data_IF_862811554980
#
_entry.id   IF_862811554980
#
_cell.length_a   1.000
_cell.length_b   1.000
_cell.length_c   1.000
_cell.angle_alpha   90.00
_cell.angle_beta   90.00
_cell.angle_gamma   90.00
#
_symmetry.space_group_name_H-M   'P 1'
#
loop_
_entity.id
_entity.type
_entity.pdbx_description
1 polymer ?
#
# COMPACT_ATOMS: atom_id res chain seq x y z
N UNK A 1 -24.08 34.92 7.83
CA UNK A 1 -22.86 34.45 7.37
C UNK A 1 -22.17 34.30 5.75
N UNK A 2 -21.50 34.85 5.17
CA UNK A 2 -20.69 34.84 4.04
C UNK A 2 -20.63 33.00 3.62
N UNK A 3 -21.43 32.83 2.75
CA UNK A 3 -20.42 31.60 2.38
C UNK A 3 -19.21 31.61 1.35
N UNK A 4 -18.32 31.06 1.89
CA UNK A 4 -17.10 31.72 1.01
C UNK A 4 -17.15 30.85 0.32
N UNK A 5 -16.76 31.25 -1.38
CA UNK A 5 -16.81 30.72 -2.83
C UNK A 5 -15.67 29.44 -2.48
N UNK A 6 -16.44 28.08 -3.20
CA UNK A 6 -15.41 27.64 -3.38
C UNK A 6 -14.09 27.36 -4.56
N UNK A 7 -13.87 28.19 -5.02
CA UNK A 7 -12.75 28.84 -5.86
C UNK A 7 -11.72 30.13 -5.74
N UNK A 8 -12.06 30.16 -4.31
CA UNK A 8 -10.93 31.48 -4.16
C UNK A 8 -10.28 30.83 -3.34
N UNK A 9 -8.95 31.70 -3.17
CA UNK A 9 -7.93 31.38 -2.50
C UNK A 9 -8.22 31.02 -1.15
N UNK A 10 -8.64 32.28 -0.56
CA UNK A 10 -9.39 32.30 0.48
C UNK A 10 -9.83 30.85 1.68
N UNK A 11 -11.03 30.55 0.58
CA UNK A 11 -11.38 29.14 0.64
C UNK A 11 -10.42 28.02 0.65
N UNK A 12 -9.22 28.04 -0.04
CA UNK A 12 -8.08 26.90 -0.38
C UNK A 12 -7.63 27.02 0.83
N UNK A 13 -7.07 28.21 1.48
CA UNK A 13 -6.43 28.58 3.26
C UNK A 13 -7.09 28.20 4.24
N UNK A 14 -8.74 28.78 3.69
CA UNK A 14 -9.14 28.45 5.15
C UNK A 14 -9.14 26.91 5.47
N UNK A 15 -9.38 25.97 4.17
CA UNK A 15 -9.60 24.52 3.95
C UNK A 15 -8.03 23.99 4.82
N UNK A 16 -7.42 24.98 4.11
CA UNK A 16 -5.97 24.45 4.43
C UNK A 16 -5.44 24.32 6.07
N UNK A 17 -6.49 25.14 6.78
CA UNK A 17 -6.30 25.71 7.86
C UNK A 17 -6.87 24.51 8.85
N UNK A 18 -8.07 23.99 8.35
CA UNK A 18 -8.88 23.22 9.06
C UNK A 18 -8.09 21.84 8.97
N UNK A 19 -7.61 21.60 7.92
CA UNK A 19 -6.72 20.29 7.97
C UNK A 19 -5.82 20.35 8.54
N UNK A 20 -5.18 21.45 9.26
CA UNK A 20 -3.72 21.38 9.93
C UNK A 20 -4.28 21.62 12.04
N UNK A 21 -5.82 21.53 11.59
CA UNK A 21 -6.09 21.69 13.47
C UNK A 21 -6.92 20.93 13.85
N UNK A 22 -7.08 19.77 12.66
CA UNK A 22 -8.24 18.51 13.29
C UNK A 22 -7.60 17.41 13.90
N UNK A 23 -8.33 16.85 13.84
CA UNK A 23 -8.52 15.47 15.01
C UNK A 23 -7.32 14.89 14.17
N UNK A 24 -7.33 14.35 12.56
CA UNK A 24 -6.46 14.18 12.16
C UNK A 24 -4.73 14.59 12.27
N UNK A 25 -4.18 15.49 12.36
CA UNK A 25 -2.92 16.15 12.63
C UNK A 25 -2.89 15.57 14.43
N UNK A 26 -3.67 15.04 15.11
CA UNK A 26 -3.17 14.44 16.79
C UNK A 26 -3.20 12.82 16.41
N UNK A 27 -4.15 12.56 15.28
CA UNK A 27 -3.97 11.01 15.58
C UNK A 27 -2.74 10.67 14.47
N UNK A 28 -2.51 11.44 13.48
CA UNK A 28 -1.09 11.54 12.70
C UNK A 28 -0.07 10.95 13.47
N UNK A 29 -0.22 12.66 14.25
CA UNK A 29 1.39 12.13 15.06
C UNK A 29 1.32 10.89 16.35
N UNK A 30 0.29 10.58 16.64
CA UNK A 30 0.15 9.19 17.43
C UNK A 30 0.32 8.23 16.13
N UNK A 31 -0.36 7.76 15.35
CA UNK A 31 0.12 6.84 14.68
C UNK A 31 1.63 6.66 13.89
N UNK A 32 2.05 7.87 13.75
CA UNK A 32 3.99 8.11 13.37
C UNK A 32 4.35 7.21 14.92
N UNK A 33 3.93 7.34 16.24
CA UNK A 33 4.77 7.16 17.15
C UNK A 33 4.56 5.22 17.05
N UNK A 34 3.16 4.86 17.09
CA UNK A 34 2.76 3.29 17.21
C UNK A 34 3.52 2.77 15.53
N UNK A 35 3.31 3.49 14.86
CA UNK A 35 3.59 2.70 13.49
C UNK A 35 2.66 2.16 12.51
N UNK A 36 0.82 2.37 12.97
CA UNK A 36 -0.35 2.35 12.64
C UNK A 36 -0.72 3.72 11.69
N UNK A 37 0.09 4.29 11.38
CA UNK A 37 0.03 5.21 10.07
C UNK A 37 -0.62 4.43 8.96
N UNK A 38 -0.06 3.43 8.62
CA UNK A 38 -1.43 2.56 7.59
C UNK A 38 -2.54 2.46 7.59
N UNK A 39 -2.73 1.64 9.05
CA UNK A 39 -4.36 1.23 8.81
C UNK A 39 -5.23 2.48 8.68
N UNK A 40 -5.31 3.08 9.48
CA UNK A 40 -5.49 4.63 9.94
C UNK A 40 -6.22 5.23 8.40
N UNK A 41 -4.94 5.59 7.64
CA UNK A 41 -5.27 5.92 6.65
C UNK A 41 -6.50 4.70 5.61
N UNK A 42 -6.49 3.82 6.08
CA UNK A 42 -7.41 2.60 5.49
C UNK A 42 -8.65 3.11 5.86
N UNK A 43 -8.71 3.78 6.99
CA UNK A 43 -10.02 3.68 7.81
C UNK A 43 -10.54 5.57 7.92
N UNK A 44 -9.86 6.40 7.23
CA UNK A 44 -10.21 7.80 7.05
C UNK A 44 -10.80 8.09 6.09
N UNK A 45 -11.44 6.80 5.32
CA UNK A 45 -12.43 7.33 4.17
C UNK A 45 -11.80 7.86 2.80
N UNK A 46 -12.69 8.39 2.50
CA UNK A 46 -13.21 8.84 0.63
C UNK A 46 -12.00 9.11 0.02
N UNK A 47 -10.97 9.11 0.14
CA UNK A 47 -9.85 9.32 -0.98
C UNK A 47 -8.62 8.76 -0.05
N UNK A 48 -9.14 7.36 -0.41
CA UNK A 48 -7.95 6.14 -0.28
C UNK A 48 -6.29 6.81 -0.89
N UNK A 49 -5.99 7.55 -2.25
CA UNK A 49 -5.37 7.60 -2.42
C UNK A 49 -5.09 6.59 -3.60
N UNK A 50 -5.65 6.07 -4.06
CA UNK A 50 -5.93 4.90 -4.71
C UNK A 50 -5.85 5.09 -6.48
N UNK A 51 -6.26 6.28 -6.91
CA UNK A 51 -6.57 6.90 -7.92
C UNK A 51 -4.69 7.27 -8.67
N UNK A 52 -3.69 7.70 -7.57
CA UNK A 52 -2.81 8.68 -7.26
C UNK A 52 -1.62 7.92 -7.60
N UNK A 53 -2.23 5.61 -6.89
CA UNK A 53 -1.41 4.79 -6.39
C UNK A 53 -1.26 4.19 -7.56
N UNK A 54 -2.11 4.21 -7.93
CA UNK A 54 -2.94 2.87 -9.44
C UNK A 54 -1.93 3.96 -11.16
N UNK A 55 -2.05 5.54 -10.96
CA UNK A 55 -1.20 6.09 -11.75
C UNK A 55 0.24 5.81 -11.47
N UNK A 56 0.61 5.90 -10.43
CA UNK A 56 2.14 5.52 -10.01
C UNK A 56 2.41 4.14 -10.44
N UNK A 57 2.04 3.11 -10.13
CA UNK A 57 1.99 1.59 -10.02
C UNK A 57 1.77 1.49 -12.19
N UNK A 58 0.96 2.26 -12.77
CA UNK A 58 1.30 2.04 -14.27
C UNK A 58 1.85 2.58 -14.84
N UNK A 59 3.18 3.98 -14.44
CA UNK A 59 4.25 4.00 -15.33
C UNK A 59 5.07 3.10 -14.39
N UNK A 60 4.91 2.38 -13.37
CA UNK A 60 6.39 1.12 -12.95
C UNK A 60 5.74 0.02 -14.10
N UNK A 61 4.71 -0.60 -14.44
CA UNK A 61 4.20 -1.82 -14.78
C UNK A 61 3.17 -1.19 -15.74
N UNK A 62 3.59 -1.59 -17.03
CA UNK A 62 2.12 -1.36 -18.42
C UNK A 62 1.00 -1.98 -17.92
N UNK A 63 -0.06 -2.77 -17.13
CA UNK A 63 -0.54 -3.03 -16.63
C UNK A 63 -1.55 -2.20 -15.47
N UNK A 64 -2.44 -2.10 -16.11
CA UNK A 64 -3.23 -1.56 -14.59
C UNK A 64 -3.82 -2.37 -13.55
N UNK A 65 -2.41 -2.14 -12.26
CA UNK A 65 -2.87 -3.30 -11.03
C UNK A 65 -3.70 -1.97 -10.01
N UNK A 66 -4.76 -3.43 -9.52
CA UNK A 66 -5.54 -3.42 -8.60
C UNK A 66 -5.04 -2.17 -7.24
N UNK A 67 -5.67 -1.88 -6.67
CA UNK A 67 -5.31 -1.28 -4.88
C UNK A 67 -5.11 -2.79 -3.86
N UNK A 68 -4.34 -3.20 -3.46
CA UNK A 68 -4.62 -3.57 -2.36
C UNK A 68 -5.86 -3.25 -1.42
N UNK A 69 -5.77 -4.77 -0.77
CA UNK A 69 -7.05 -4.87 -0.18
C UNK A 69 -6.58 -4.16 1.90
N UNK A 70 -7.16 -4.06 2.63
CA UNK A 70 -6.36 -3.82 3.76
C UNK A 70 -6.11 -4.76 4.40
N UNK A 71 -6.30 -6.17 4.55
CA UNK A 71 -6.05 -7.81 5.08
C UNK A 71 -4.80 -7.81 3.98
N UNK A 72 -4.76 -7.65 3.20
CA UNK A 72 -3.43 -7.91 2.14
C UNK A 72 -2.40 -7.06 1.94
N UNK A 73 -2.83 -5.89 1.95
CA UNK A 73 -1.43 -4.78 2.69
C UNK A 73 -1.34 -5.24 4.36
N UNK A 74 -1.85 -5.34 5.15
CA UNK A 74 -1.60 -5.66 6.57
C UNK A 74 -0.70 -7.21 6.37
N UNK A 75 -0.92 -8.04 5.75
CA UNK A 75 -0.19 -9.65 5.48
C UNK A 75 1.03 -9.47 4.83
N UNK A 76 1.05 -8.42 3.75
CA UNK A 76 2.17 -7.95 2.63
C UNK A 76 3.11 -7.56 3.87
N UNK A 77 2.81 -6.83 4.86
CA UNK A 77 3.96 -6.02 5.86
C UNK A 77 4.21 -7.23 6.66
N UNK A 78 3.50 -8.37 7.05
CA UNK A 78 4.18 -9.05 8.28
C UNK A 78 4.94 -10.06 7.22
N UNK A 79 4.51 -10.41 6.09
CA UNK A 79 5.56 -11.23 5.25
C UNK A 79 6.48 -10.86 4.61
N UNK A 80 7.22 -9.49 4.57
CA UNK A 80 8.42 -8.73 4.39
C UNK A 80 9.12 -8.65 5.69
N UNK A 81 8.37 -7.88 6.57
CA UNK A 81 9.15 -8.10 7.84
C UNK A 81 9.74 -9.41 8.34
N UNK A 82 8.75 -10.76 8.11
CA UNK A 82 9.49 -11.98 8.16
C UNK A 82 10.72 -12.42 7.15
N UNK A 83 10.60 -12.50 5.92
CA UNK A 83 11.70 -12.64 4.74
C UNK A 83 12.22 -11.79 4.55
N UNK A 84 11.93 -10.18 4.01
CA UNK A 84 13.10 -9.57 3.95
C UNK A 84 14.13 -9.15 4.83
N UNK A 85 15.07 -8.80 4.33
CA UNK A 85 16.59 -8.55 5.06
C UNK A 85 16.58 -6.71 4.59
N UNK A 86 16.20 -6.48 5.74
CA UNK A 86 16.84 -4.60 4.71
C UNK A 86 17.85 -3.98 4.91
N UNK A 87 18.98 -5.03 5.61
CA UNK A 87 20.40 -4.76 5.88
C UNK A 87 21.42 -5.21 4.32
N UNK A 88 20.61 -6.73 4.28
CA UNK A 88 21.59 -7.03 3.50
C UNK A 88 20.77 -7.35 2.03
N UNK A 89 19.72 -6.38 1.76
CA UNK A 89 18.93 -6.36 1.28
C UNK A 89 18.27 -7.72 0.07
N UNK A 90 17.96 -8.35 0.70
CA UNK A 90 18.20 -10.13 0.47
C UNK A 90 16.94 -10.61 1.24
N UNK A 91 16.49 -11.74 0.66
CA UNK A 91 15.23 -12.91 1.27
C UNK A 91 15.81 -13.74 1.82
N UNK A 92 16.04 -13.46 3.22
CA UNK A 92 16.59 -14.36 4.33
C UNK A 92 16.42 -15.28 4.32
N UNK A 93 14.65 -15.93 3.78
CA UNK A 93 14.41 -17.06 4.10
C UNK A 93 13.12 -17.84 2.58
N UNK A 94 13.49 -19.28 2.93
CA UNK A 94 12.48 -20.06 2.02
C UNK A 94 11.18 -19.41 2.11
N UNK A 95 10.76 -19.21 1.35
CA UNK A 95 8.75 -18.79 1.09
C UNK A 95 8.06 -20.13 1.71
N UNK A 96 7.21 -20.76 2.83
CA UNK A 96 6.76 -21.47 2.72
C UNK A 96 5.82 -21.94 2.21
N UNK A 97 5.34 -23.14 1.93
CA UNK A 97 4.08 -23.05 0.83
C UNK A 97 2.56 -22.26 1.13
N UNK A 98 2.26 -22.32 2.11
CA UNK A 98 1.30 -21.63 3.07
C UNK A 98 1.82 -19.69 1.97
N UNK A 99 2.41 -19.64 2.62
CA UNK A 99 3.01 -17.98 2.40
C UNK A 99 2.96 -17.47 0.79
N UNK A 100 3.56 -18.50 0.22
CA UNK A 100 3.65 -18.74 -1.07
C UNK A 100 2.52 -18.90 -2.22
N UNK A 101 1.48 -19.30 -1.47
CA UNK A 101 0.06 -19.70 -1.95
C UNK A 101 -0.44 -18.37 -2.12
N UNK A 102 -0.62 -17.81 -0.91
CA UNK A 102 -1.43 -16.95 -0.42
C UNK A 102 -0.71 -15.36 -1.47
N UNK A 103 0.67 -15.39 -1.44
CA UNK A 103 1.70 -14.13 -2.35
C UNK A 103 1.09 -14.48 -3.73
N UNK A 104 1.06 -15.32 -4.11
CA UNK A 104 0.77 -15.62 -5.70
C UNK A 104 -0.40 -15.29 -5.41
N UNK A 105 -1.55 -15.77 -5.00
CA UNK A 105 -3.01 -15.57 -4.93
C UNK A 105 -3.47 -13.65 -4.73
N UNK A 106 -2.96 -13.10 -4.04
CA UNK A 106 -2.31 -11.26 -4.59
C UNK A 106 -2.22 -10.98 -5.27
N UNK A 107 -1.15 -11.28 -5.53
CA UNK A 107 -0.37 -10.88 -6.88
C UNK A 107 -1.12 -10.75 -8.48
N UNK A 108 -2.00 -12.55 -8.20
CA UNK A 108 -2.77 -12.50 -9.69
C UNK A 108 -4.03 -11.87 -9.17
N UNK A 109 -4.68 -11.27 -8.05
CA UNK A 109 -5.44 -10.48 -8.09
C UNK A 109 -5.03 -8.73 -8.43
N UNK A 110 -3.81 -8.56 -7.83
CA UNK A 110 -3.20 -7.16 -8.33
C UNK A 110 -2.88 -7.08 -9.52
N UNK A 111 -2.68 -7.97 -10.18
CA UNK A 111 -2.26 -7.52 -12.05
C UNK A 111 -3.04 -8.31 -12.65
N UNK A 112 -3.82 -9.06 -12.44
CA UNK A 112 -5.01 -9.66 -13.44
C UNK A 112 -4.44 -10.37 -13.89
N UNK A 113 -3.46 -11.65 -13.56
CA UNK A 113 -2.69 -12.26 -14.05
C UNK A 113 -3.39 -13.86 -13.47
N UNK A 114 -2.58 -14.95 -14.17
CA UNK A 114 -3.51 -16.37 -13.46
C UNK A 114 -1.52 -17.23 -13.54
N UNK A 115 -1.32 -16.96 -12.30
CA UNK A 115 0.32 -16.95 -12.13
C UNK A 115 -0.40 -18.74 -11.59
N UNK A 116 0.48 -19.65 -11.50
CA UNK A 116 0.09 -21.11 -10.70
C UNK A 116 0.52 -21.11 -9.77
N UNK A 117 -0.17 -21.50 -8.17
CA UNK A 117 -0.01 -21.04 -6.99
C UNK A 117 0.95 -22.52 -6.21
N UNK A 118 0.63 -23.60 -7.48
CA UNK A 118 1.30 -24.70 -7.29
C UNK A 118 3.19 -24.71 -7.86
N UNK A 119 3.61 -23.41 -8.43
CA UNK A 119 4.86 -23.49 -8.89
C UNK A 119 5.89 -23.50 -7.41
N UNK A 120 7.07 -24.56 -8.17
CA UNK A 120 7.88 -24.48 -7.66
C UNK A 120 9.29 -24.31 -7.93
N UNK A 121 8.99 -23.18 -9.14
CA UNK A 121 9.94 -22.29 -9.29
C UNK A 121 10.84 -21.33 -8.36
N UNK A 122 11.48 -21.66 -7.54
CA UNK A 122 12.31 -20.45 -6.33
C UNK A 122 12.65 -18.92 -7.25
N UNK A 123 13.03 -18.59 -8.30
CA UNK A 123 13.54 -17.92 -8.93
C UNK A 123 11.84 -17.01 -9.52
N UNK A 124 11.42 -17.89 -9.88
CA UNK A 124 9.69 -16.83 -9.79
C UNK A 124 8.91 -16.58 -9.06
N UNK A 125 9.34 -17.19 -7.81
CA UNK A 125 8.13 -17.03 -6.79
C UNK A 125 8.78 -15.80 -6.23
N UNK A 126 10.29 -15.41 -6.49
CA UNK A 126 11.21 -14.24 -5.86
C UNK A 126 11.01 -13.42 -6.72
N UNK A 127 10.99 -13.22 -8.16
CA UNK A 127 9.80 -12.22 -8.70
C UNK A 127 8.80 -11.67 -9.05
N UNK A 128 7.88 -12.67 -8.25
CA UNK A 128 6.14 -11.93 -7.59
C UNK A 128 6.51 -11.09 -5.90
N UNK A 129 7.78 -12.04 -5.06
CA UNK A 129 7.34 -11.14 -3.71
C UNK A 129 8.47 -9.80 -4.14
N UNK A 130 9.46 -9.78 -5.02
CA UNK A 130 10.22 -8.23 -5.45
C UNK A 130 8.92 -7.05 -5.98
N UNK A 131 8.02 -7.65 -7.11
CA UNK A 131 7.06 -7.11 -7.17
C UNK A 131 6.06 -6.48 -6.53
N UNK A 132 5.81 -7.49 -5.43
CA UNK A 132 4.74 -7.01 -4.30
C UNK A 132 5.09 -6.42 -3.75
N UNK A 133 6.70 -6.52 -2.87
CA UNK A 133 7.57 -5.65 -2.40
C UNK A 133 7.39 -3.68 -2.84
N UNK A 134 7.63 -3.85 -4.22
CA UNK A 134 7.21 -2.69 -4.85
C UNK A 134 6.00 -2.05 -4.81
N UNK A 135 4.83 -3.21 -4.77
CA UNK A 135 3.64 -2.57 -4.67
C UNK A 135 3.14 -1.71 -3.47
N UNK A 136 3.78 -2.90 -2.32
CA UNK A 136 3.77 -2.42 -0.98
C UNK A 136 4.30 -1.07 -0.75
N UNK A 137 5.45 -1.04 -1.21
CA UNK A 137 6.71 0.57 -0.72
C UNK A 137 5.64 1.45 -1.64
N UNK A 138 4.54 1.82 -2.84
CA UNK A 138 4.24 2.54 -2.42
C UNK A 138 3.21 3.11 -2.34
N UNK A 139 2.88 2.41 -0.85
CA UNK A 139 1.24 2.82 -0.27
C UNK A 139 2.35 3.59 1.07
#
# INVERSE_FOLDING_TARGET
>A
MKKLDKRTKEYKEWKKKQKAEGLGDIVEKITEATGIKSAVKWLAGDDCGCEERKEFLNKIWRRNPNCLEEHEYNWLGEFLAEHWDNDTERWSKGINNHNKVKLITIYNRVFKVKQDTGTTCGSCIRDIADRMKRVYEAY
#
